data_IF_035862950067
#
_entry.id   IF_035862950067
#
_cell.length_a   1.000
_cell.length_b   1.000
_cell.length_c   1.000
_cell.angle_alpha   90.00
_cell.angle_beta   90.00
_cell.angle_gamma   90.00
#
_symmetry.space_group_name_H-M   'P 1'
#
loop_
_entity.id
_entity.type
_entity.pdbx_description
1 polymer ?
#
# COMPACT_ATOMS: atom_id res chain seq x y z
N UNK A 1 -2.43 -2.44 -29.52
CA UNK A 1 -3.47 -3.44 -28.63
C UNK A 1 -4.09 -2.71 -27.40
N UNK A 2 -5.35 -2.15 -27.61
CA UNK A 2 -6.34 -0.96 -26.68
C UNK A 2 -6.50 -1.71 -25.13
N UNK A 3 -6.67 -2.15 -25.28
CA UNK A 3 -6.96 -3.13 -23.72
C UNK A 3 -5.72 -3.36 -23.55
N UNK A 4 -5.22 -3.28 -22.16
CA UNK A 4 -4.32 -3.47 -21.40
C UNK A 4 -4.29 -4.21 -19.94
N UNK A 5 -5.08 -4.22 -19.72
CA UNK A 5 -5.49 -5.02 -17.94
C UNK A 5 -7.07 -5.36 -17.99
N UNK A 6 -7.14 -6.97 -17.72
CA UNK A 6 -8.76 -7.38 -17.26
C UNK A 6 -8.46 -7.74 -16.00
N UNK A 7 -9.72 -7.65 -14.98
CA UNK A 7 -9.67 -8.19 -14.00
C UNK A 7 -11.32 -9.11 -13.46
N UNK A 8 -11.77 -10.36 -13.86
CA UNK A 8 -12.99 -10.72 -13.74
C UNK A 8 -14.26 -10.04 -14.62
N UNK A 9 -14.98 -8.95 -14.62
CA UNK A 9 -15.71 -9.01 -14.96
C UNK A 9 -15.23 -6.84 -15.74
N UNK A 10 -14.22 -6.38 -15.38
CA UNK A 10 -13.92 -5.19 -15.70
C UNK A 10 -12.29 -5.54 -16.69
N UNK A 11 -12.72 -4.31 -18.04
CA UNK A 11 -11.70 -3.86 -18.38
C UNK A 11 -10.60 -2.56 -18.13
N UNK A 12 -9.66 -2.07 -18.98
CA UNK A 12 -8.83 -1.03 -18.86
C UNK A 12 -8.53 -0.69 -20.44
N UNK A 13 -8.79 0.15 -20.86
CA UNK A 13 -8.63 0.80 -22.38
C UNK A 13 -7.95 1.98 -22.35
N UNK A 14 -6.80 2.17 -22.88
CA UNK A 14 -6.00 3.00 -23.61
C UNK A 14 -6.60 3.60 -24.75
N UNK A 15 -7.60 4.76 -24.23
CA UNK A 15 -8.25 5.83 -25.47
C UNK A 15 -7.36 6.64 -26.51
N UNK A 16 -6.33 7.10 -26.03
CA UNK A 16 -5.06 7.75 -25.98
C UNK A 16 -4.56 7.63 -27.49
N UNK A 17 -4.62 6.09 -27.94
CA UNK A 17 -4.21 5.74 -29.46
C UNK A 17 -5.17 5.82 -30.57
N UNK A 18 -6.37 5.83 -30.06
CA UNK A 18 -7.39 6.38 -30.94
C UNK A 18 -8.06 8.08 -30.98
N UNK A 19 -7.46 8.74 -29.73
CA UNK A 19 -8.16 9.92 -29.91
C UNK A 19 -6.78 10.58 -30.96
N UNK A 20 -5.73 10.27 -30.93
CA UNK A 20 -4.13 10.38 -31.74
C UNK A 20 -4.14 10.13 -33.45
N UNK A 21 -5.16 8.96 -33.38
CA UNK A 21 -5.86 8.82 -34.81
C UNK A 21 -6.77 9.80 -35.14
N UNK A 22 -7.34 9.99 -34.68
CA UNK A 22 -8.86 10.35 -34.90
C UNK A 22 -8.74 12.19 -34.93
N UNK A 23 -7.91 12.67 -34.05
CA UNK A 23 -7.60 13.99 -34.18
C UNK A 23 -6.29 14.16 -33.85
N UNK A 24 -5.84 15.09 -35.30
CA UNK A 24 -3.90 14.47 -35.14
C UNK A 24 -3.44 16.08 -35.05
N UNK A 25 -4.40 17.09 -34.34
CA UNK A 25 -3.96 18.39 -33.96
C UNK A 25 -4.76 18.76 -32.58
N UNK A 26 -4.64 17.65 -31.63
CA UNK A 26 -5.23 17.67 -30.56
C UNK A 26 -4.27 18.55 -29.61
N UNK A 27 -5.27 18.94 -28.33
CA UNK A 27 -4.36 19.66 -27.24
C UNK A 27 -4.31 18.40 -25.99
N UNK A 28 -3.38 17.77 -25.86
CA UNK A 28 -3.34 17.11 -24.98
C UNK A 28 -3.53 17.43 -23.44
N UNK A 29 -2.92 18.75 -23.49
CA UNK A 29 -3.35 19.41 -22.18
C UNK A 29 -4.87 20.04 -21.81
N UNK A 30 -5.32 20.34 -23.15
CA UNK A 30 -7.44 20.55 -22.79
C UNK A 30 -7.58 18.79 -21.96
N UNK A 31 -7.67 19.07 -20.52
CA UNK A 31 -8.63 17.99 -19.93
C UNK A 31 -9.73 17.44 -20.26
N UNK A 32 -10.28 18.27 -20.71
CA UNK A 32 -11.65 18.88 -21.16
C UNK A 32 -12.21 17.88 -22.25
N UNK A 33 -11.04 18.52 -23.55
CA UNK A 33 -11.43 17.51 -23.97
C UNK A 33 -11.27 16.27 -24.22
N UNK A 34 -9.75 15.62 -23.75
CA UNK A 34 -9.52 14.45 -22.89
C UNK A 34 -10.91 13.90 -22.74
N UNK A 35 -11.78 14.45 -21.48
CA UNK A 35 -12.29 13.29 -21.16
C UNK A 35 -13.41 13.42 -22.05
N UNK A 36 -13.98 14.26 -22.52
CA UNK A 36 -14.76 14.40 -23.80
C UNK A 36 -14.92 12.96 -24.81
N UNK A 37 -13.62 13.03 -25.72
CA UNK A 37 -13.08 12.05 -26.41
C UNK A 37 -13.36 10.96 -25.91
N UNK A 38 -12.71 10.63 -24.84
CA UNK A 38 -12.61 9.34 -23.83
C UNK A 38 -14.06 8.63 -23.50
N UNK A 39 -14.69 9.49 -23.47
CA UNK A 39 -16.45 9.20 -23.10
C UNK A 39 -16.85 9.00 -24.29
N UNK A 40 -16.75 9.68 -25.79
CA UNK A 40 -17.48 8.88 -26.46
C UNK A 40 -16.68 8.10 -27.38
N UNK A 41 -15.48 7.31 -27.01
CA UNK A 41 -14.95 5.94 -27.88
C UNK A 41 -15.32 5.09 -26.36
N UNK A 42 -15.49 4.99 -25.22
CA UNK A 42 -16.18 4.49 -24.23
C UNK A 42 -17.55 3.62 -24.72
N UNK A 43 -18.39 4.66 -25.03
CA UNK A 43 -19.89 4.92 -25.41
C UNK A 43 -19.50 4.14 -26.72
N UNK A 44 -18.77 4.00 -27.97
CA UNK A 44 -18.59 2.80 -28.89
C UNK A 44 -18.31 1.98 -28.20
N UNK A 45 -17.38 1.37 -27.50
CA UNK A 45 -16.91 0.03 -26.86
C UNK A 45 -18.19 -0.28 -26.05
N UNK A 46 -19.06 0.56 -25.64
CA UNK A 46 -20.05 -0.10 -24.66
C UNK A 46 -21.23 -0.39 -25.17
N UNK A 47 -21.42 -0.03 -26.29
CA UNK A 47 -22.50 -0.28 -27.42
C UNK A 47 -22.25 -1.47 -28.22
N UNK A 48 -21.08 -1.25 -28.81
CA UNK A 48 -20.45 -3.06 -29.12
C UNK A 48 -20.20 -4.02 -28.72
N UNK A 49 -19.89 -3.79 -27.36
CA UNK A 49 -19.64 -5.25 -26.10
C UNK A 49 -20.89 -5.97 -25.62
N UNK A 50 -21.92 -4.86 -25.58
CA UNK A 50 -23.64 -4.90 -25.01
C UNK A 50 -24.08 -5.49 -26.09
N UNK A 51 -23.78 -5.29 -27.72
CA UNK A 51 -24.54 -5.82 -28.42
C UNK A 51 -24.04 -7.33 -28.67
N UNK A 52 -22.74 -8.21 -28.27
CA UNK A 52 -22.23 -9.04 -28.19
C UNK A 52 -22.90 -9.69 -26.89
N UNK A 53 -22.85 -9.24 -26.21
CA UNK A 53 -23.77 -10.36 -25.40
C UNK A 53 -25.55 -10.69 -25.23
N UNK A 54 -26.00 -9.86 -26.04
CA UNK A 54 -27.25 -9.87 -26.74
C UNK A 54 -26.78 -11.12 -27.57
N UNK A 55 -26.34 -11.33 -28.15
CA UNK A 55 -25.43 -12.45 -29.38
C UNK A 55 -25.65 -13.25 -28.60
N UNK A 56 -24.90 -13.44 -27.92
CA UNK A 56 -24.15 -14.77 -27.16
C UNK A 56 -24.94 -15.10 -26.36
N UNK A 57 -25.80 -14.35 -25.64
CA UNK A 57 -26.89 -14.73 -24.80
C UNK A 57 -28.40 -15.53 -25.81
N UNK A 58 -28.38 -15.38 -26.68
CA UNK A 58 -29.21 -16.11 -27.60
C UNK A 58 -28.62 -17.40 -28.37
N UNK A 59 -27.28 -17.20 -28.77
CA UNK A 59 -26.74 -17.94 -29.75
C UNK A 59 -26.06 -19.45 -28.71
N UNK A 60 -26.16 -19.04 -27.42
CA UNK A 60 -25.72 -19.79 -26.63
C UNK A 60 -25.90 -20.48 -25.47
N UNK A 61 -26.76 -19.39 -24.77
CA UNK A 61 -27.93 -20.16 -23.81
C UNK A 61 -29.17 -20.08 -24.06
N UNK A 62 -29.74 -19.96 -25.30
CA UNK A 62 -31.29 -19.70 -25.54
C UNK A 62 -32.00 -18.82 -24.99
N UNK A 63 -31.44 -17.64 -24.60
CA UNK A 63 -32.44 -16.49 -23.98
C UNK A 63 -32.17 -14.91 -24.51
N UNK A 64 -33.80 -14.73 -24.58
CA UNK A 64 -33.80 -13.32 -25.32
C UNK A 64 -33.18 -12.21 -23.99
N UNK A 65 -33.23 -12.80 -22.78
CA UNK A 65 -33.66 -11.72 -21.75
C UNK A 65 -32.26 -12.39 -20.61
N UNK A 66 -31.21 -11.09 -20.37
CA UNK A 66 -30.25 -11.35 -19.49
C UNK A 66 -29.82 -9.51 -19.11
N UNK A 67 -28.95 -9.90 -17.87
CA UNK A 67 -28.56 -8.98 -17.23
C UNK A 67 -26.91 -8.43 -17.63
N UNK A 68 -25.89 -9.24 -18.02
CA UNK A 68 -25.04 -8.86 -19.00
C UNK A 68 -25.00 -7.28 -19.38
N UNK A 69 -24.53 -6.49 -18.68
CA UNK A 69 -24.02 -5.46 -19.63
C UNK A 69 -22.46 -4.90 -19.05
N UNK A 70 -21.78 -4.12 -20.21
CA UNK A 70 -20.49 -3.34 -19.77
C UNK A 70 -20.89 -1.74 -19.60
N UNK A 71 -20.33 -1.23 -18.73
CA UNK A 71 -20.65 0.23 -18.37
C UNK A 71 -19.59 0.68 -18.30
N UNK A 72 -19.26 2.40 -18.73
CA UNK A 72 -17.98 3.04 -18.46
C UNK A 72 -17.78 3.21 -16.76
N UNK A 73 -17.42 3.12 -15.72
CA UNK A 73 -16.81 3.14 -14.55
C UNK A 73 -16.68 4.71 -14.50
N UNK A 74 -15.11 5.08 -14.86
CA UNK A 74 -14.51 6.20 -14.93
C UNK A 74 -13.72 6.48 -15.80
N UNK A 75 -12.65 7.89 -16.05
CA UNK A 75 -11.65 8.00 -16.68
C UNK A 75 -10.47 8.27 -16.07
N UNK A 76 -9.16 7.66 -16.31
CA UNK A 76 -8.31 8.02 -15.74
C UNK A 76 -7.46 8.50 -16.34
N UNK A 77 -6.12 9.57 -16.03
CA UNK A 77 -5.58 10.41 -16.42
C UNK A 77 -4.41 9.55 -16.56
N UNK A 78 -3.90 8.63 -15.44
CA UNK A 78 -2.52 8.00 -15.33
C UNK A 78 -2.90 6.58 -14.74
N UNK A 79 -1.83 5.49 -14.52
CA UNK A 79 -1.78 4.51 -13.98
C UNK A 79 -0.67 3.68 -13.73
N UNK A 80 -0.50 2.99 -12.35
CA UNK A 80 0.74 2.67 -12.15
C UNK A 80 -0.40 1.10 -11.88
N UNK A 81 0.50 0.18 -13.01
CA UNK A 81 0.34 -1.60 -11.91
C UNK A 81 1.15 -2.24 -11.74
N UNK A 82 1.18 -2.84 -10.57
CA UNK A 82 2.61 -3.37 -10.01
C UNK A 82 2.64 -5.07 -10.31
N UNK A 83 0.87 -5.28 -10.15
CA UNK A 83 0.69 -6.86 -10.65
C UNK A 83 -0.37 -7.09 -10.65
N UNK A 84 -0.98 -7.96 -10.92
CA UNK A 84 -2.38 -8.51 -11.04
C UNK A 84 -3.09 -7.72 -10.02
N UNK A 85 -4.23 -7.07 -9.80
CA UNK A 85 -5.32 -7.21 -8.34
C UNK A 85 -4.18 -5.94 -7.35
N UNK A 86 -3.07 -5.40 -8.28
CA UNK A 86 -2.34 -4.75 -7.42
C UNK A 86 -1.70 -2.96 -7.99
N UNK A 87 -2.70 -2.21 -8.42
CA UNK A 87 -2.26 -0.66 -8.76
C UNK A 87 -2.94 0.64 -8.22
N UNK A 88 -2.75 1.46 -8.78
CA UNK A 88 -3.33 3.05 -8.58
C UNK A 88 -3.31 3.59 -9.74
N UNK A 89 -4.37 4.64 -9.87
CA UNK A 89 -5.02 5.41 -10.83
C UNK A 89 -5.50 6.92 -10.47
N UNK A 90 -5.08 7.99 -11.29
CA UNK A 90 -5.67 9.43 -11.10
C UNK A 90 -6.39 9.16 -11.46
N UNK A 91 -7.93 9.12 -10.84
CA UNK A 91 -9.44 9.00 -11.92
C UNK A 91 -9.66 10.76 -11.65
N UNK A 92 -9.92 11.28 -12.71
CA UNK A 92 -10.25 12.47 -12.87
C UNK A 92 -11.68 12.86 -13.71
N UNK A 93 -12.53 11.66 -13.68
CA UNK A 93 -13.80 11.61 -14.11
C UNK A 93 -14.57 10.61 -14.20
N UNK A 94 -15.65 10.96 -12.72
CA UNK A 94 -16.64 9.13 -12.66
C UNK A 94 -17.63 9.58 -12.42
N UNK A 95 -18.56 8.29 -13.06
CA UNK A 95 -20.09 8.65 -13.02
C UNK A 95 -20.57 10.31 -13.30
N UNK A 96 -20.70 10.14 -14.55
CA UNK A 96 -20.94 11.91 -14.71
C UNK A 96 -20.23 13.44 -14.60
N UNK A 97 -19.41 13.12 -13.37
CA UNK A 97 -18.54 14.11 -12.68
C UNK A 97 -17.32 14.08 -12.94
N UNK A 98 -16.47 15.81 -12.95
CA UNK A 98 -15.29 15.75 -13.04
C UNK A 98 -14.67 15.46 -10.94
N UNK A 99 -13.76 14.86 -10.99
CA UNK A 99 -13.22 14.11 -9.86
C UNK A 99 -11.33 14.72 -9.77
N UNK A 100 -10.38 14.35 -8.73
CA UNK A 100 -9.11 14.37 -8.70
C UNK A 100 -8.62 13.45 -7.58
N UNK A 101 -9.02 12.06 -7.84
CA UNK A 101 -8.60 11.47 -6.36
C UNK A 101 -7.58 9.92 -6.88
N UNK A 102 -7.05 9.83 -6.50
CA UNK A 102 -5.93 8.52 -6.24
C UNK A 102 -6.94 7.24 -6.48
N UNK A 103 -7.50 6.44 -7.05
CA UNK A 103 -8.24 5.05 -6.92
C UNK A 103 -6.99 3.89 -6.65
N UNK A 104 -6.61 3.56 -5.42
CA UNK A 104 -6.16 2.45 -5.07
C UNK A 104 -6.44 1.27 -5.05
N UNK A 105 -6.14 0.02 -5.46
CA UNK A 105 -6.68 -1.62 -5.29
C UNK A 105 -5.36 -2.20 -4.98
N UNK A 106 -5.11 -3.08 -4.11
CA UNK A 106 -4.41 -3.95 -3.26
C UNK A 106 -3.26 -3.77 -2.71
N UNK A 107 -3.03 -2.69 -2.71
CA UNK A 107 -1.89 -2.30 -2.23
C UNK A 107 -2.02 -2.18 -0.97
N UNK A 108 -0.36 -2.20 -0.16
CA UNK A 108 -0.85 -2.19 0.88
C UNK A 108 -1.14 -0.90 2.00
N UNK A 109 -0.85 0.02 1.41
CA UNK A 109 -1.03 1.38 1.52
C UNK A 109 -2.89 1.44 2.03
N UNK A 110 -3.54 0.79 1.10
CA UNK A 110 -5.17 0.62 1.60
C UNK A 110 -5.73 -0.47 2.84
N UNK A 111 -4.17 -0.88 3.41
CA UNK A 111 -4.61 -2.06 4.45
C UNK A 111 -4.37 -1.39 5.98
N UNK A 112 -5.70 -2.10 7.07
CA UNK A 112 -5.30 -1.39 8.14
C UNK A 112 -4.10 -2.14 8.96
N UNK A 113 -3.15 -3.19 8.28
CA UNK A 113 -2.74 -3.45 9.44
C UNK A 113 -1.30 -2.47 9.04
N UNK A 114 -1.20 -1.64 8.27
CA UNK A 114 -0.11 -0.71 7.54
C UNK A 114 -0.42 0.53 8.44
N UNK A 115 1.03 0.75 9.02
CA UNK A 115 1.73 1.63 9.65
C UNK A 115 0.81 3.33 9.20
N UNK A 116 0.98 4.19 10.07
CA UNK A 116 0.30 5.42 9.80
C UNK A 116 0.66 6.25 8.96
N UNK A 117 1.85 6.75 9.55
CA UNK A 117 3.20 7.52 8.81
C UNK A 117 3.40 6.70 7.56
N UNK A 118 3.62 5.64 7.68
CA UNK A 118 4.00 5.08 6.34
C UNK A 118 2.77 4.68 5.15
N UNK A 119 1.51 4.80 5.20
CA UNK A 119 0.47 4.91 4.49
C UNK A 119 0.62 6.41 3.86
N UNK A 120 1.00 7.21 4.96
CA UNK A 120 0.45 8.98 3.97
C UNK A 120 1.64 9.02 3.30
N UNK A 121 3.16 8.34 3.42
CA UNK A 121 4.91 9.08 2.48
C UNK A 121 4.18 7.95 1.07
N UNK A 122 3.46 6.45 1.54
CA UNK A 122 3.11 5.87 0.38
C UNK A 122 1.62 6.74 -0.39
N UNK A 123 0.87 7.27 0.48
CA UNK A 123 0.05 8.16 -1.49
C UNK A 123 0.30 9.10 -1.39
N UNK A 124 1.56 9.84 -1.06
CA UNK A 124 2.37 10.84 -1.59
C UNK A 124 2.92 10.45 -2.45
N UNK A 125 4.01 9.48 -2.03
CA UNK A 125 4.55 8.59 -3.53
C UNK A 125 4.19 8.49 -4.33
N UNK A 126 2.69 8.12 -4.48
CA UNK A 126 1.80 7.36 -5.47
C UNK A 126 1.10 8.79 -6.11
N UNK A 127 0.72 10.07 -5.76
CA UNK A 127 0.69 10.90 -6.28
C UNK A 127 1.73 11.81 -6.96
N UNK A 128 2.49 11.51 -6.63
CA UNK A 128 3.86 12.18 -6.62
C UNK A 128 4.50 11.64 -8.40
N UNK A 129 4.25 10.08 -8.19
CA UNK A 129 4.11 9.23 -9.50
C UNK A 129 2.93 9.23 -10.58
N UNK A 130 1.98 9.53 -10.39
CA UNK A 130 0.82 9.16 -11.20
C UNK A 130 0.66 10.90 -11.69
N UNK A 131 1.01 11.96 -11.14
CA UNK A 131 1.14 13.18 -11.45
C UNK A 131 2.11 13.66 -12.36
N UNK A 132 3.13 13.86 -11.56
CA UNK A 132 4.88 14.64 -11.75
C UNK A 132 5.32 13.53 -12.32
N UNK A 133 5.33 12.12 -12.28
CA UNK A 133 6.47 11.50 -13.39
C UNK A 133 7.66 11.96 -12.56
N UNK A 134 8.39 12.55 -11.43
CA UNK A 134 9.80 12.81 -10.98
C UNK A 134 10.48 11.88 -10.40
N UNK A 135 11.20 11.36 -10.95
CA UNK A 135 11.92 10.48 -9.87
C UNK A 135 12.56 10.97 -8.23
N UNK A 136 13.58 12.08 -8.91
CA UNK A 136 14.02 13.41 -8.00
C UNK A 136 13.45 13.20 -6.88
N UNK A 137 12.65 14.32 -7.21
CA UNK A 137 11.53 14.80 -5.75
C UNK A 137 10.48 13.88 -5.44
N UNK A 138 10.50 12.46 -6.00
CA UNK A 138 9.86 11.34 -5.21
C UNK A 138 11.03 10.56 -4.04
N UNK A 139 11.87 10.44 -4.58
CA UNK A 139 13.24 10.26 -4.19
C UNK A 139 13.49 10.65 -2.94
N UNK A 140 13.97 12.05 -3.40
CA UNK A 140 13.83 13.56 -1.83
C UNK A 140 13.06 13.24 -1.09
N UNK A 141 11.79 13.20 -1.15
CA UNK A 141 10.60 13.25 -0.48
C UNK A 141 10.38 11.66 0.57
N UNK A 142 10.81 10.65 -0.15
CA UNK A 142 10.87 9.23 0.55
C UNK A 142 12.07 9.74 1.66
N UNK A 143 13.44 10.08 1.12
CA UNK A 143 14.63 10.19 1.82
C UNK A 143 14.03 11.18 3.29
N UNK A 144 13.57 12.26 3.02
CA UNK A 144 13.08 13.41 3.96
C UNK A 144 12.41 12.49 5.44
N UNK A 145 11.48 11.75 4.76
CA UNK A 145 10.35 10.93 5.57
C UNK A 145 11.05 9.56 6.44
N UNK A 146 12.40 9.39 6.00
CA UNK A 146 13.35 8.24 6.30
C UNK A 146 14.07 9.05 7.82
N UNK A 147 14.42 10.06 7.62
CA UNK A 147 15.05 11.34 8.76
C UNK A 147 13.98 11.56 9.64
N UNK A 148 12.39 11.68 8.88
CA UNK A 148 11.74 12.49 9.87
C UNK A 148 10.37 11.32 11.07
N UNK A 149 11.19 10.14 10.13
CA UNK A 149 10.22 9.14 11.40
C UNK A 149 11.42 8.58 12.63
N UNK A 150 12.59 8.80 12.45
CA UNK A 150 13.84 8.84 13.47
C UNK A 150 13.09 9.43 14.67
N UNK A 151 12.23 10.29 14.67
CA UNK A 151 11.69 11.14 15.86
C UNK A 151 10.04 11.31 16.21
N UNK A 152 9.27 10.18 14.78
CA UNK A 152 8.37 10.33 15.35
C UNK A 152 7.40 9.76 16.11
N UNK A 153 6.40 9.67 16.78
CA UNK A 153 5.31 8.98 18.05
C UNK A 153 5.71 7.68 17.37
N UNK A 154 6.56 6.51 18.50
CA UNK A 154 6.65 5.08 17.75
C UNK A 154 5.59 4.62 17.51
N UNK A 155 4.22 4.74 18.00
CA UNK A 155 2.98 4.03 17.73
C UNK A 155 2.61 4.83 16.05
N UNK A 156 3.20 5.71 15.72
CA UNK A 156 2.56 5.82 13.89
C UNK A 156 3.33 4.80 12.96
N UNK A 157 4.90 4.60 13.67
CA UNK A 157 5.49 3.49 12.71
C UNK A 157 5.22 1.69 13.45
N UNK A 158 4.73 1.65 14.15
CA UNK A 158 4.22 0.45 14.49
C UNK A 158 3.10 -0.16 13.74
N UNK A 159 3.43 -1.54 13.11
CA UNK A 159 2.39 -2.25 12.36
C UNK A 159 0.86 -2.56 13.27
N UNK A 160 -0.23 -2.67 12.99
CA UNK A 160 -1.40 -3.01 13.87
C UNK A 160 -1.56 -4.45 13.23
N UNK A 161 -1.83 -5.37 14.42
CA UNK A 161 -2.16 -6.57 13.90
C UNK A 161 -3.07 -7.11 15.47
N UNK A 162 -4.06 -8.33 14.39
CA UNK A 162 -4.82 -9.06 15.33
C UNK A 162 -4.04 -10.48 16.00
N UNK A 163 -4.04 -10.57 17.33
CA UNK A 163 -2.97 -11.27 18.21
C UNK A 163 -4.24 -13.44 17.84
N UNK A 164 -3.73 -13.90 16.80
CA UNK A 164 -4.38 -15.27 16.94
C UNK A 164 -3.38 -16.15 17.65
N UNK A 165 -3.91 -17.86 18.13
CA UNK A 165 -3.52 -18.73 18.46
C UNK A 165 -1.85 -18.38 19.53
N UNK A 166 -2.24 -17.56 20.29
CA UNK A 166 -0.81 -17.25 21.61
C UNK A 166 -0.72 -18.47 22.39
N UNK A 167 -1.95 -18.94 22.72
CA UNK A 167 -1.85 -19.88 23.47
C UNK A 167 -1.03 -21.22 22.91
N UNK A 168 -1.50 -21.54 21.74
CA UNK A 168 -0.03 -22.47 21.09
C UNK A 168 1.25 -22.46 21.10
N UNK A 169 1.55 -21.08 21.05
CA UNK A 169 3.05 -20.95 20.99
C UNK A 169 3.57 -20.56 22.36
N UNK A 170 2.45 -20.33 23.38
CA UNK A 170 3.20 -20.21 25.27
C UNK A 170 2.73 -21.27 25.99
N UNK A 171 1.84 -21.99 25.63
CA UNK A 171 1.51 -23.54 26.23
C UNK A 171 2.74 -24.42 27.07
N UNK A 172 4.08 -24.55 26.35
CA UNK A 172 5.33 -25.10 27.23
C UNK A 172 6.22 -24.07 27.61
N UNK A 173 5.45 -22.79 27.37
CA UNK A 173 6.86 -21.81 27.28
C UNK A 173 6.92 -21.28 28.71
N UNK A 174 8.58 -20.87 28.99
CA UNK A 174 8.95 -20.36 30.38
C UNK A 174 8.91 -18.48 29.45
N UNK A 175 8.29 -18.00 30.69
CA UNK A 175 9.10 -16.39 30.29
C UNK A 175 10.34 -15.89 30.12
N UNK A 176 10.84 -15.07 29.09
CA UNK A 176 12.05 -14.69 28.72
C UNK A 176 12.50 -16.30 28.02
N UNK A 177 12.62 -17.39 27.44
CA UNK A 177 12.32 -18.43 26.79
C UNK A 177 12.40 -18.08 25.38
N UNK A 178 13.03 -19.18 24.20
CA UNK A 178 12.92 -18.59 23.23
C UNK A 178 11.48 -19.05 22.25
N UNK A 179 11.10 -19.08 21.32
CA UNK A 179 10.01 -19.53 20.30
C UNK A 179 9.65 -20.65 20.39
N UNK A 180 8.86 -20.83 20.06
CA UNK A 180 8.65 -22.25 19.16
C UNK A 180 8.41 -21.62 17.74
N UNK A 181 8.86 -23.15 17.01
CA UNK A 181 9.68 -22.92 15.38
C UNK A 181 7.65 -22.32 14.54
N UNK A 182 8.07 -21.19 13.52
CA UNK A 182 6.92 -20.69 13.17
C UNK A 182 6.56 -20.09 13.69
N UNK A 183 6.31 -19.34 14.78
CA UNK A 183 5.88 -18.33 15.51
C UNK A 183 5.73 -17.21 14.93
N UNK A 184 4.72 -16.54 14.48
CA UNK A 184 4.92 -15.52 13.82
C UNK A 184 5.30 -13.83 14.29
N UNK A 185 5.42 -13.11 13.86
CA UNK A 185 6.49 -12.02 14.59
C UNK A 185 5.40 -10.75 15.53
N UNK A 186 4.18 -10.67 15.34
CA UNK A 186 3.18 -10.05 15.90
C UNK A 186 2.81 -10.71 17.16
N UNK A 187 2.69 -12.26 16.73
CA UNK A 187 2.67 -13.23 18.14
C UNK A 187 3.89 -12.84 19.34
N UNK A 188 5.05 -13.25 18.66
CA UNK A 188 6.20 -12.91 19.44
C UNK A 188 6.70 -11.68 19.90
N UNK A 189 5.37 -10.37 19.31
CA UNK A 189 5.72 -9.03 19.99
C UNK A 189 4.67 -9.71 21.13
N UNK A 190 3.78 -9.95 21.29
CA UNK A 190 2.74 -10.43 22.44
C UNK A 190 3.11 -10.85 23.51
N UNK A 191 3.71 -11.84 22.66
CA UNK A 191 4.71 -12.71 24.17
C UNK A 191 5.48 -12.07 24.76
N UNK A 192 6.36 -10.86 23.95
CA UNK A 192 7.35 -10.17 24.73
C UNK A 192 6.75 -9.07 25.71
N UNK A 193 5.60 -8.82 25.44
CA UNK A 193 5.09 -7.67 26.20
C UNK A 193 4.65 -8.72 27.69
N UNK A 194 4.17 -9.45 27.24
CA UNK A 194 3.78 -10.56 28.20
C UNK A 194 4.65 -11.08 29.60
N UNK A 195 5.97 -11.23 28.83
CA UNK A 195 7.25 -11.46 29.37
C UNK A 195 7.42 -10.10 30.28
N UNK A 196 6.85 -9.06 29.76
CA UNK A 196 7.96 -7.58 30.33
C UNK A 196 6.77 -7.17 31.23
N UNK A 197 5.66 -7.44 31.31
CA UNK A 197 4.89 -7.12 32.52
C UNK A 197 4.95 -8.07 33.55
N UNK A 198 5.37 -9.74 33.57
CA UNK A 198 5.82 -10.23 34.36
C UNK A 198 7.25 -9.66 34.82
N UNK A 199 8.04 -8.89 34.16
CA UNK A 199 9.55 -8.97 34.60
C UNK A 199 9.24 -7.52 35.79
N UNK A 200 8.38 -6.37 35.02
CA UNK A 200 8.29 -5.73 36.07
C UNK A 200 7.12 -5.57 37.07
N UNK A 201 6.37 -6.55 37.09
CA UNK A 201 5.87 -7.39 38.16
C UNK A 201 4.16 -6.01 38.28
N UNK A 202 3.94 -6.12 36.73
CA UNK A 202 2.97 -5.10 36.48
C UNK A 202 1.29 -5.94 37.11
N UNK A 203 0.96 -5.91 37.70
CA UNK A 203 -0.08 -6.55 38.35
C UNK A 203 -2.11 -6.17 37.78
N UNK A 204 -2.10 -4.85 37.28
CA UNK A 204 -3.22 -4.39 37.20
C UNK A 204 -3.66 -4.34 35.97
N UNK A 205 -2.71 -4.79 34.78
CA UNK A 205 -3.20 -4.81 33.31
C UNK A 205 -2.80 -6.13 33.12
N UNK A 206 -3.72 -6.54 32.22
CA UNK A 206 -3.95 -8.38 31.95
C UNK A 206 -2.95 -8.83 31.02
N UNK A 207 -2.19 -9.69 30.65
CA UNK A 207 -1.63 -9.96 29.30
C UNK A 207 -1.97 -10.13 28.30
N UNK A 208 -1.93 -10.24 27.09
CA UNK A 208 -1.97 -9.91 25.90
C UNK A 208 -2.81 -11.46 25.21
N UNK A 209 -3.42 -11.38 25.08
CA UNK A 209 -4.66 -12.75 24.80
C UNK A 209 -5.22 -12.75 23.34
N UNK A 210 -5.17 -13.71 22.85
CA UNK A 210 -6.00 -14.35 21.87
C UNK A 210 -7.36 -13.31 21.19
N UNK A 211 -7.44 -12.49 19.90
CA UNK A 211 -8.44 -11.88 19.50
C UNK A 211 -8.00 -10.24 19.50
N UNK A 212 -6.83 -10.35 20.60
CA UNK A 212 -6.56 -8.94 20.71
C UNK A 212 -6.33 -7.87 19.67
N UNK A 213 -5.99 -7.02 19.28
CA UNK A 213 -5.39 -5.95 17.99
C UNK A 213 -4.74 -5.29 19.20
N UNK A 214 -3.59 -5.61 18.68
CA UNK A 214 -1.74 -4.54 19.19
C UNK A 214 -1.02 -3.75 18.07
N UNK A 215 -0.17 -2.82 18.22
CA UNK A 215 0.98 -2.52 17.44
C UNK A 215 1.97 -2.95 17.65
N UNK A 216 2.51 -3.70 16.66
CA UNK A 216 3.97 -3.85 17.26
C UNK A 216 5.08 -3.51 16.07
N UNK A 217 6.55 -3.72 16.27
CA UNK A 217 7.73 -2.69 16.10
C UNK A 217 8.92 -4.28 16.14
N UNK A 218 9.67 -3.67 15.38
CA UNK A 218 11.02 -4.39 15.42
C UNK A 218 11.53 -3.30 16.61
N UNK A 219 12.79 -3.95 16.83
CA UNK A 219 13.86 -3.45 18.35
C UNK A 219 15.33 -3.77 17.68
N UNK A 220 15.91 -3.26 18.48
CA UNK A 220 17.66 -2.95 18.38
C UNK A 220 17.84 -4.03 19.32
N UNK A 221 19.12 -4.26 19.15
CA UNK A 221 19.87 -5.09 20.21
C UNK A 221 19.29 -4.84 21.74
N UNK A 222 18.59 -5.78 22.61
CA UNK A 222 18.43 -5.25 23.77
C UNK A 222 18.42 -6.21 24.84
N UNK A 223 18.79 -6.01 26.10
CA UNK A 223 18.98 -6.87 27.45
C UNK A 223 18.23 -8.21 27.06
N UNK A 224 16.67 -8.00 27.22
CA UNK A 224 15.86 -9.53 26.56
C UNK A 224 16.49 -10.29 25.39
N UNK A 225 17.10 -10.02 24.40
CA UNK A 225 16.92 -10.37 23.03
C UNK A 225 16.09 -10.28 21.96
N UNK A 226 15.04 -9.74 22.58
CA UNK A 226 13.69 -9.43 21.37
C UNK A 226 13.89 -8.61 20.28
N UNK A 227 13.39 -9.30 19.46
CA UNK A 227 13.59 -8.68 17.97
C UNK A 227 12.22 -7.84 17.79
N UNK A 228 11.37 -7.78 18.50
CA UNK A 228 10.35 -7.29 18.12
C UNK A 228 9.19 -7.20 19.82
N UNK A 229 8.58 -6.11 19.93
CA UNK A 229 7.66 -5.63 20.90
C UNK A 229 6.61 -5.11 20.54
N UNK A 230 5.38 -5.57 21.30
CA UNK A 230 4.26 -5.03 21.34
C UNK A 230 3.56 -3.80 22.30
N UNK A 231 2.86 -3.26 21.96
CA UNK A 231 2.01 -1.92 22.69
C UNK A 231 0.57 -2.50 22.32
N UNK A 232 -0.46 -2.30 23.24
CA UNK A 232 -2.01 -1.88 23.05
C UNK A 232 -1.88 -0.50 21.94
N UNK A 233 -1.40 0.63 22.53
CA UNK A 233 -1.34 1.82 22.20
C UNK A 233 -2.29 2.89 22.94
N UNK A 234 -2.99 2.49 24.40
CA UNK A 234 -3.79 2.92 25.43
C UNK A 234 -3.81 1.72 26.34
N UNK A 235 -3.14 2.69 27.73
CA UNK A 235 -2.57 2.22 28.55
C UNK A 235 -1.47 1.13 29.06
N UNK A 236 -0.89 1.55 28.54
CA UNK A 236 0.33 0.89 28.32
C UNK A 236 1.29 0.64 29.67
N UNK A 237 1.96 0.11 30.20
CA UNK A 237 2.50 0.54 31.46
C UNK A 237 3.67 1.29 30.91
N UNK A 238 4.36 2.23 31.91
CA UNK A 238 5.37 3.49 30.94
C UNK A 238 6.87 2.69 31.21
N UNK A 239 6.86 1.56 32.24
CA UNK A 239 8.26 0.95 32.01
C UNK A 239 8.52 -0.27 30.77
N UNK A 240 7.01 -0.67 29.62
CA UNK A 240 6.97 -1.09 28.49
C UNK A 240 7.27 0.08 27.65
N UNK A 241 6.66 1.13 27.94
CA UNK A 241 6.63 2.51 26.85
C UNK A 241 8.23 2.89 26.43
N UNK A 242 8.31 3.33 28.13
CA UNK A 242 10.12 3.59 27.99
C UNK A 242 11.09 2.49 27.15
N UNK A 243 10.73 1.16 27.52
CA UNK A 243 11.82 0.12 27.02
C UNK A 243 11.57 0.17 25.28
N UNK A 244 10.67 0.45 24.71
CA UNK A 244 10.14 0.48 23.76
C UNK A 244 10.88 1.39 22.53
N UNK A 245 10.72 2.48 23.71
CA UNK A 245 11.33 4.46 22.60
C UNK A 245 12.71 3.94 22.87
N UNK A 246 13.44 3.22 23.50
CA UNK A 246 15.08 3.28 24.17
C UNK A 246 15.40 2.08 22.84
N UNK A 247 14.56 1.10 22.59
CA UNK A 247 15.25 -0.13 21.79
C UNK A 247 14.71 -0.07 20.77
N UNK A 248 13.84 0.82 19.91
CA UNK A 248 12.93 0.99 18.74
C UNK A 248 13.90 1.17 17.47
N UNK A 249 13.74 0.01 16.49
CA UNK A 249 14.40 0.05 15.70
C UNK A 249 13.86 0.61 13.90
N UNK A 250 13.60 1.58 14.18
CA UNK A 250 12.83 2.70 12.89
C UNK A 250 13.81 2.39 11.43
N UNK A 251 14.78 2.18 11.49
CA UNK A 251 15.48 1.61 10.38
C UNK A 251 14.87 0.16 10.11
N UNK A 252 15.40 -0.67 10.54
CA UNK A 252 14.53 -1.89 10.51
C UNK A 252 13.20 -2.01 10.21
N UNK A 253 12.44 -1.10 10.57
CA UNK A 253 11.09 -0.76 10.53
C UNK A 253 10.65 -0.38 8.83
N UNK A 254 11.60 0.45 8.31
CA UNK A 254 11.51 1.36 7.46
C UNK A 254 12.23 0.08 6.18
N UNK A 255 13.29 -0.61 6.25
CA UNK A 255 13.54 -1.12 5.22
C UNK A 255 12.25 -2.61 5.58
N UNK A 256 11.94 -3.53 6.18
CA UNK A 256 10.88 -4.58 6.21
C UNK A 256 9.77 -3.94 5.70
N UNK A 257 8.89 -2.82 6.26
CA UNK A 257 7.83 -2.39 5.69
C UNK A 257 7.73 -1.75 4.64
N UNK A 258 8.62 -0.88 4.52
CA UNK A 258 8.42 -0.08 2.93
C UNK A 258 9.62 0.17 1.83
N UNK A 259 10.57 -0.51 1.92
CA UNK A 259 11.61 -0.74 1.37
C UNK A 259 10.90 -1.12 -0.50
N UNK A 260 10.76 -2.50 0.27
CA UNK A 260 10.09 -3.39 -0.62
C UNK A 260 9.15 -3.08 -1.59
N UNK A 261 8.16 -2.15 -1.25
CA UNK A 261 7.16 -1.27 -1.42
C UNK A 261 7.54 -0.27 -2.54
N UNK A 262 8.57 0.13 -1.87
CA UNK A 262 9.41 1.33 -3.12
C UNK A 262 9.77 0.55 -4.25
N UNK A 263 10.44 -0.50 -3.82
CA UNK A 263 11.31 -1.02 -5.07
C UNK A 263 10.38 -1.63 -5.92
N UNK A 264 8.87 -1.99 -5.23
CA UNK A 264 7.68 -2.59 -6.29
C UNK A 264 7.34 -1.30 -7.41
N UNK A 265 7.07 -0.12 -6.53
CA UNK A 265 6.79 0.97 -7.41
C UNK A 265 8.14 1.32 -8.48
N UNK A 266 8.85 1.71 -7.79
CA UNK A 266 10.54 2.67 -8.83
C UNK A 266 10.08 1.26 -9.82
N UNK A 267 10.40 0.00 -9.61
CA UNK A 267 10.68 -0.90 -11.00
C UNK A 267 9.35 -0.85 -11.70
N UNK A 268 8.11 -0.95 -11.54
CA UNK A 268 7.09 -0.32 -12.56
C UNK A 268 7.29 1.18 -13.31
N UNK A 269 8.34 1.81 -12.76
CA UNK A 269 8.05 3.39 -13.13
C UNK A 269 9.51 3.03 -14.21
N UNK A 270 10.20 1.93 -14.29
CA UNK A 270 11.80 1.93 -14.94
C UNK A 270 12.79 2.65 -14.00
N UNK A 271 12.50 3.15 -12.92
CA UNK A 271 13.10 3.73 -11.86
C UNK A 271 14.30 2.67 -11.73
N UNK A 272 14.11 1.49 -11.79
CA UNK A 272 15.05 0.63 -10.88
C UNK A 272 14.55 0.18 -9.60
N UNK A 273 15.55 0.42 -8.37
CA UNK A 273 14.95 0.29 -7.09
C UNK A 273 15.63 1.48 -6.52
N UNK A 274 14.36 1.61 -5.57
CA UNK A 274 14.62 2.77 -4.55
C UNK A 274 16.01 2.82 -3.93
N UNK A 275 16.84 3.80 -3.59
CA UNK A 275 18.41 3.86 -3.75
C UNK A 275 18.16 3.73 -2.14
N UNK A 276 19.18 3.02 -1.56
CA UNK A 276 19.40 3.02 0.09
C UNK A 276 19.64 4.23 0.64
N UNK A 277 20.76 5.23 -0.11
CA UNK A 277 21.42 6.70 0.55
C UNK A 277 21.44 7.45 -0.42
N UNK A 278 20.95 9.03 -0.11
CA UNK A 278 21.26 9.55 -1.59
C UNK A 278 22.59 10.29 -1.69
N UNK A 279 23.67 9.47 -0.92
CA UNK A 279 25.22 9.99 -1.14
C UNK A 279 25.78 10.26 -2.44
N UNK A 280 25.14 9.18 -3.63
CA UNK A 280 25.73 8.85 -5.02
C UNK A 280 25.75 9.96 -5.90
N UNK A 281 24.28 10.70 -5.78
CA UNK A 281 24.23 11.90 -7.37
C UNK A 281 24.54 13.16 -6.42
N UNK A 282 25.18 13.64 -5.46
CA UNK A 282 25.61 14.86 -5.27
C UNK A 282 27.32 14.91 -5.68
N UNK A 283 27.76 14.10 -5.66
CA UNK A 283 29.54 13.73 -6.50
C UNK A 283 29.20 13.92 -7.53
N UNK A 284 28.50 13.86 -8.40
CA UNK A 284 28.46 13.78 -9.92
C UNK A 284 27.82 15.38 -10.32
N UNK A 285 27.26 15.91 -9.79
CA UNK A 285 27.07 16.93 -10.08
C UNK A 285 27.64 18.49 -10.07
N UNK A 286 29.27 18.59 -9.92
CA UNK A 286 29.96 19.20 -10.03
C UNK A 286 30.94 19.14 -11.17
N UNK A 287 30.36 19.24 -12.46
CA UNK A 287 31.26 19.10 -13.37
C UNK A 287 30.54 19.31 -14.88
N UNK A 288 29.65 20.37 -15.17
CA UNK A 288 29.72 20.81 -16.69
C UNK A 288 29.50 22.68 -16.23
#
# INVERSE_FOLDING_TARGET
EFSFYTDTDSTFVSSLPLIEKRYPNYDETNEQFMIEKTNEIADEIQKHVNAMYDRYADAFHNTKTHRWQIKQEYVAKSGLWIAKKRYAQWVIFKEGKPTNKIDIKGLDVVRSSFPTDFKKIMKETLWYILKETDKTATTDMIHDFKKQIQTSPVVNVMKNSGVKAISKYTKKRKPFTGYLLGTPAHVKSAINYNDLLHKYNVKDIDPIFNGEKIKWIYLKNNPFGFDTIALRGYEDPKQIVEFVETYVDRNKTFQRELQNKLDDFYTAMNWGKFPENNSVNKFFSFGN
#
